data_IF_115141640357
#
_entry.id   IF_115141640357
#
_cell.length_a   1.000
_cell.length_b   1.000
_cell.length_c   1.000
_cell.angle_alpha   90.00
_cell.angle_beta   90.00
_cell.angle_gamma   90.00
#
_symmetry.space_group_name_H-M   'P 1'
#
loop_
_entity.id
_entity.type
_entity.pdbx_description
1 polymer ?
#
# COMPACT_ATOMS: atom_id res chain seq x y z
N UNK A 1 6.62 -16.25 4.27
CA UNK A 1 6.87 -15.20 3.11
C UNK A 1 5.88 -14.23 3.89
N UNK A 2 5.77 -13.01 3.52
CA UNK A 2 5.12 -12.23 4.02
C UNK A 2 3.56 -12.66 3.47
N UNK A 3 2.25 -12.40 4.53
CA UNK A 3 1.02 -12.68 3.88
C UNK A 3 0.55 -11.32 3.45
N UNK A 4 0.78 -10.27 3.42
CA UNK A 4 0.32 -8.60 3.07
C UNK A 4 1.34 -7.78 3.06
N UNK A 5 1.38 -6.72 2.41
CA UNK A 5 2.25 -5.43 2.38
C UNK A 5 1.28 -4.37 2.53
N UNK A 6 2.24 -3.30 3.12
CA UNK A 6 1.92 -2.06 2.83
C UNK A 6 2.69 -1.48 2.27
N UNK A 7 2.27 -0.31 1.20
CA UNK A 7 3.34 0.47 0.81
C UNK A 7 2.94 1.94 1.07
N UNK A 8 3.68 2.61 1.20
CA UNK A 8 4.00 4.05 1.49
C UNK A 8 4.21 5.22 0.51
N UNK A 9 3.65 5.68 0.25
CA UNK A 9 4.10 7.32 -0.96
C UNK A 9 5.26 7.53 -0.91
N UNK A 10 6.24 7.80 -1.22
CA UNK A 10 7.56 8.35 -1.46
C UNK A 10 8.14 9.63 -1.82
N UNK A 11 6.89 10.30 -2.85
CA UNK A 11 6.80 11.35 -4.09
C UNK A 11 7.16 12.63 -2.69
N UNK A 12 7.91 13.19 -3.83
CA UNK A 12 7.81 15.07 -3.21
C UNK A 12 6.59 15.50 -2.01
N UNK A 13 5.72 15.21 -2.76
CA UNK A 13 4.76 16.09 -1.90
C UNK A 13 4.03 14.99 -0.79
N UNK A 14 4.26 13.99 -0.63
CA UNK A 14 3.82 13.06 0.35
C UNK A 14 5.02 13.06 1.57
N UNK A 15 6.48 13.31 1.07
CA UNK A 15 7.67 12.93 1.70
C UNK A 15 7.80 14.59 2.56
N UNK A 16 7.44 15.56 1.92
CA UNK A 16 6.72 17.10 2.36
C UNK A 16 5.77 17.22 3.54
N UNK A 17 4.97 15.78 3.67
CA UNK A 17 3.67 15.89 4.51
C UNK A 17 4.23 14.97 5.88
N UNK A 18 5.39 14.47 5.58
CA UNK A 18 6.09 13.51 6.66
C UNK A 18 5.93 11.84 6.46
N UNK A 19 5.31 11.44 5.02
CA UNK A 19 5.60 10.31 4.71
C UNK A 19 6.51 9.37 4.95
N UNK A 20 8.49 9.57 5.13
CA UNK A 20 9.34 9.18 5.17
C UNK A 20 9.25 8.90 6.99
N UNK A 21 8.69 9.74 7.76
CA UNK A 21 8.75 9.38 9.06
C UNK A 21 7.57 8.33 9.37
N UNK A 22 6.43 8.30 8.68
CA UNK A 22 5.33 7.12 8.07
C UNK A 22 6.34 5.66 7.81
N UNK A 23 6.95 5.62 7.00
CA UNK A 23 7.56 4.66 6.43
C UNK A 23 8.53 4.12 7.80
N UNK A 24 9.32 4.59 8.49
CA UNK A 24 10.64 4.46 9.50
C UNK A 24 9.58 3.69 10.49
N UNK A 25 8.47 4.20 11.23
CA UNK A 25 7.76 3.87 12.27
C UNK A 25 6.35 2.81 12.04
N UNK A 26 6.24 2.50 10.91
CA UNK A 26 5.25 1.57 10.27
C UNK A 26 6.42 0.21 10.28
N UNK A 27 7.92 0.56 9.38
CA UNK A 27 8.86 -0.88 9.04
C UNK A 27 9.25 -1.42 10.90
N UNK A 28 9.20 -0.17 11.29
CA UNK A 28 9.35 -0.81 12.87
C UNK A 28 8.58 -1.26 13.75
N UNK A 29 7.61 -0.84 14.27
CA UNK A 29 6.51 -0.74 14.40
C UNK A 29 5.37 -2.86 13.98
N UNK A 30 5.98 -2.58 12.78
CA UNK A 30 5.63 -4.08 11.81
C UNK A 30 6.40 -5.13 11.67
N UNK A 31 7.91 -5.02 12.14
CA UNK A 31 9.14 -5.69 12.38
C UNK A 31 8.61 -7.17 12.66
N UNK A 32 7.66 -7.66 13.61
CA UNK A 32 7.32 -8.94 14.58
C UNK A 32 5.98 -9.04 13.86
N UNK A 33 5.33 -8.33 12.63
CA UNK A 33 4.82 -9.33 12.15
C UNK A 33 4.40 -9.88 10.29
N UNK A 34 3.23 -10.06 10.34
CA UNK A 34 3.33 -10.56 8.68
C UNK A 34 3.38 -10.34 7.50
N UNK A 35 2.99 -8.39 8.24
CA UNK A 35 3.13 -7.29 7.13
C UNK A 35 4.36 -7.10 6.36
N UNK A 36 4.74 -6.80 5.20
CA UNK A 36 5.39 -6.07 5.27
C UNK A 36 5.55 -4.61 4.33
N UNK A 37 6.46 -4.04 5.31
CA UNK A 37 6.19 -2.64 4.94
C UNK A 37 7.45 -2.30 3.29
N UNK A 38 6.62 -1.18 2.72
CA UNK A 38 7.57 -0.79 1.18
C UNK A 38 7.40 0.63 0.99
N UNK A 39 8.36 1.21 0.28
CA UNK A 39 8.11 2.32 -0.26
C UNK A 39 7.62 2.40 -1.89
N UNK A 40 6.88 3.22 -2.31
CA UNK A 40 6.11 3.15 -3.50
C UNK A 40 6.48 4.63 -4.09
N UNK A 41 6.65 5.04 -5.22
CA UNK A 41 7.23 6.42 -5.89
C UNK A 41 6.09 6.79 -6.13
N UNK A 42 4.74 6.67 -6.53
CA UNK A 42 3.47 7.82 -6.15
C UNK A 42 1.98 7.09 -6.32
N UNK A 43 1.01 7.45 -6.07
CA UNK A 43 -0.47 6.62 -6.24
C UNK A 43 -1.13 7.97 -7.01
N UNK A 44 -0.81 9.03 -7.17
CA UNK A 44 -1.85 10.14 -7.56
C UNK A 44 -2.64 11.01 -6.64
N UNK A 45 -2.77 10.22 -5.48
CA UNK A 45 -3.35 11.25 -4.69
C UNK A 45 -2.57 12.31 -3.72
N UNK A 46 -1.91 13.34 -4.40
CA UNK A 46 -1.37 14.03 -3.27
C UNK A 46 -2.23 15.17 -2.93
N UNK A 47 -3.42 15.41 -3.05
CA UNK A 47 -4.50 16.50 -2.31
C UNK A 47 -4.90 15.50 -1.13
N UNK A 48 -4.67 14.47 -0.91
CA UNK A 48 -5.14 13.46 0.31
C UNK A 48 -3.85 12.88 1.21
N UNK A 49 -2.41 13.07 0.53
CA UNK A 49 -1.14 13.13 1.32
C UNK A 49 -0.96 12.91 2.65
N UNK A 50 -0.31 12.52 3.36
CA UNK A 50 0.25 10.87 2.65
C UNK A 50 -0.24 10.09 2.60
N UNK A 51 -0.12 9.42 1.29
CA UNK A 51 -0.99 7.76 0.83
C UNK A 51 -0.17 6.41 1.53
N UNK A 52 -1.40 5.94 1.81
CA UNK A 52 -0.60 4.93 1.98
C UNK A 52 -1.63 3.83 1.29
N UNK A 53 -1.13 2.57 0.95
CA UNK A 53 -1.91 1.01 0.40
C UNK A 53 -1.72 0.09 0.68
N UNK A 54 -3.10 -0.53 1.37
CA UNK A 54 -2.26 -1.64 1.90
C UNK A 54 -3.09 -3.01 0.70
N UNK A 55 -1.78 -3.94 0.58
CA UNK A 55 -2.48 -4.95 -0.41
C UNK A 55 -2.18 -6.34 0.32
N UNK A 56 -3.47 -6.88 0.42
CA UNK A 56 -3.07 -8.80 0.69
C UNK A 56 -2.76 -9.77 -0.57
N UNK A 57 -1.91 -10.58 -0.25
CA UNK A 57 -1.70 -11.48 -1.21
C UNK A 57 -2.33 -12.76 -0.82
N UNK A 58 -3.91 -12.57 -0.50
CA UNK A 58 -5.05 -13.47 -0.08
C UNK A 58 -5.45 -13.72 -1.29
N UNK A 59 -5.29 -14.76 -2.30
CA UNK A 59 -5.51 -15.20 -3.38
C UNK A 59 -5.91 -14.39 -4.55
N UNK A 60 -5.02 -14.60 -5.63
CA UNK A 60 -5.90 -14.21 -6.90
C UNK A 60 -7.56 -15.25 -7.00
N UNK A 61 -8.72 -14.41 -6.66
CA UNK A 61 -9.91 -14.86 -6.86
C UNK A 61 -9.40 -15.64 -8.45
N UNK A 62 -9.73 -17.04 -8.40
CA UNK A 62 -10.05 -17.56 -9.47
C UNK A 62 -11.45 -17.37 -10.08
N UNK A 63 -10.76 -16.56 -11.04
CA UNK A 63 -12.82 -16.17 -11.71
C UNK A 63 -13.59 -15.48 -10.69
N UNK A 64 -13.26 -13.58 -10.61
CA UNK A 64 -14.33 -13.11 -11.15
C UNK A 64 -14.79 -12.66 -12.88
N UNK A 65 -15.20 -14.15 -13.20
CA UNK A 65 -16.00 -14.13 -14.50
C UNK A 65 -16.82 -13.05 -14.65
N UNK A 66 -16.32 -11.91 -15.46
CA UNK A 66 -17.13 -10.77 -15.44
C UNK A 66 -18.60 -11.25 -16.31
N UNK A 67 -19.48 -11.41 -15.37
CA UNK A 67 -20.84 -11.58 -16.44
C UNK A 67 -21.22 -10.62 -17.34
N UNK A 68 -21.08 -10.98 -18.44
CA UNK A 68 -21.42 -10.29 -20.14
C UNK A 68 -22.81 -9.31 -20.25
N UNK A 69 -23.91 -10.27 -18.78
CA UNK A 69 -25.36 -9.67 -18.81
C UNK A 69 -25.73 -8.26 -18.66
N UNK A 70 -25.09 -7.37 -18.46
CA UNK A 70 -25.80 -6.26 -18.05
C UNK A 70 -24.93 -5.41 -19.47
N UNK A 71 -25.63 -5.09 -20.63
CA UNK A 71 -25.89 -4.09 -21.59
C UNK A 71 -27.05 -2.86 -21.06
#
# INVERSE_FOLDING_TARGET
MASSYVLVCQNEDCKARGSGELLDKLSQGLKDSDVEVKPYMCFGGCQAGPNINRESRQGRRPGRETDPRHR
#
